data_IF_708603336598
#
_entry.id   IF_708603336598
#
_cell.length_a   1.000
_cell.length_b   1.000
_cell.length_c   1.000
_cell.angle_alpha   90.00
_cell.angle_beta   90.00
_cell.angle_gamma   90.00
#
_symmetry.space_group_name_H-M   'P 1'
#
loop_
_entity.id
_entity.type
_entity.pdbx_description
1 polymer ?
#
# COMPACT_ATOMS: atom_id res chain seq x y z
N UNK A 1 -1.38 30.96 -8.85
CA UNK A 1 -2.64 31.20 -8.78
C UNK A 1 -2.61 32.61 -7.92
N UNK A 2 -3.75 33.33 -7.56
CA UNK A 2 -3.47 34.01 -6.27
C UNK A 2 -3.84 33.80 -4.97
N UNK A 3 -3.76 34.49 -4.04
CA UNK A 3 -3.93 33.94 -2.40
C UNK A 3 -5.41 32.99 -2.42
N UNK A 4 -5.34 31.88 -1.27
CA UNK A 4 -6.28 30.97 -1.28
C UNK A 4 -6.57 31.14 0.29
N UNK A 5 -7.94 30.72 0.09
CA UNK A 5 -8.27 30.95 1.85
C UNK A 5 -8.92 29.45 1.84
N UNK A 6 -8.11 28.70 2.86
CA UNK A 6 -8.09 26.95 3.15
C UNK A 6 -9.18 27.23 4.19
N UNK A 7 -10.36 26.78 4.34
CA UNK A 7 -11.03 25.85 5.22
C UNK A 7 -11.17 24.57 5.70
N UNK A 8 -10.53 24.16 6.72
CA UNK A 8 -10.53 22.61 7.35
C UNK A 8 -11.65 21.95 7.95
N UNK A 9 -11.97 21.17 7.22
CA UNK A 9 -13.28 20.18 7.87
C UNK A 9 -12.31 19.06 8.00
N UNK A 10 -13.17 18.31 9.59
CA UNK A 10 -12.97 17.09 10.10
C UNK A 10 -14.15 16.37 10.07
N UNK A 11 -14.26 14.86 9.78
CA UNK A 11 -14.94 13.83 10.10
C UNK A 11 -13.99 12.80 10.66
N UNK A 12 -14.69 11.82 11.69
CA UNK A 12 -14.00 10.90 11.94
C UNK A 12 -12.86 10.63 11.68
N UNK A 13 -12.16 10.54 12.85
CA UNK A 13 -10.55 11.19 12.53
C UNK A 13 -9.80 11.04 13.83
N UNK A 14 -8.78 11.05 13.93
CA UNK A 14 -7.96 10.85 15.28
C UNK A 14 -6.81 12.12 15.65
N UNK A 15 -7.22 13.24 14.77
CA UNK A 15 -6.56 14.71 15.05
C UNK A 15 -5.08 14.33 14.44
N UNK A 16 -4.36 13.38 14.00
CA UNK A 16 -3.24 13.04 13.48
C UNK A 16 -2.93 14.16 12.53
N UNK A 17 -3.51 14.05 11.54
CA UNK A 17 -3.34 14.68 10.40
C UNK A 17 -3.68 15.97 10.72
N UNK A 18 -4.55 16.52 11.16
CA UNK A 18 -4.84 18.12 11.74
C UNK A 18 -3.61 18.85 12.69
N UNK A 19 -2.93 18.50 13.33
CA UNK A 19 -1.48 18.53 14.26
C UNK A 19 -0.73 18.36 12.89
N UNK A 20 -0.37 18.19 12.08
CA UNK A 20 0.55 18.23 10.73
C UNK A 20 0.02 19.38 10.21
N UNK A 21 -1.16 19.76 9.72
CA UNK A 21 -1.66 20.77 8.78
C UNK A 21 -1.33 22.28 9.80
N UNK A 22 -1.74 21.88 11.12
CA UNK A 22 -1.59 23.16 12.05
C UNK A 22 0.18 23.29 12.14
N UNK A 23 0.80 22.26 12.28
CA UNK A 23 2.42 22.78 11.63
C UNK A 23 2.79 23.02 10.39
N UNK A 24 2.44 22.84 9.43
CA UNK A 24 2.35 23.64 8.22
C UNK A 24 2.30 25.23 8.46
N UNK A 25 1.73 25.31 9.40
CA UNK A 25 1.25 27.37 9.99
C UNK A 25 2.64 27.52 10.48
N UNK A 26 3.35 26.88 11.33
CA UNK A 26 5.05 27.28 11.52
C UNK A 26 5.37 28.10 10.78
N UNK A 27 6.29 29.20 10.98
CA UNK A 27 7.19 30.04 10.43
C UNK A 27 8.04 29.46 9.32
N UNK A 28 8.45 28.35 9.82
CA UNK A 28 9.74 27.54 9.41
C UNK A 28 9.56 26.96 7.88
N UNK A 29 8.04 26.65 8.11
CA UNK A 29 7.63 26.17 6.53
C UNK A 29 7.26 27.10 5.60
N UNK A 30 6.56 28.47 6.25
CA UNK A 30 6.52 29.93 4.86
C UNK A 30 5.03 29.52 4.12
N UNK A 31 4.21 29.04 4.66
CA UNK A 31 3.22 28.38 4.09
C UNK A 31 2.37 29.84 3.86
N UNK A 32 2.39 30.48 4.36
CA UNK A 32 1.75 31.63 4.05
C UNK A 32 2.34 32.65 3.09
N UNK A 33 3.53 32.30 2.59
CA UNK A 33 3.93 33.11 1.37
C UNK A 33 3.80 31.98 0.19
N UNK A 34 3.18 31.38 0.56
CA UNK A 34 2.60 30.53 -1.00
C UNK A 34 1.34 31.46 -0.96
N UNK A 35 0.64 32.76 -0.80
CA UNK A 35 -0.43 33.12 -0.19
C UNK A 35 -1.72 32.07 0.25
N UNK A 36 -1.42 31.10 1.13
CA UNK A 36 -2.41 30.42 1.91
C UNK A 36 -2.90 31.51 3.07
N UNK A 37 -4.05 31.42 3.01
CA UNK A 37 -4.57 31.78 4.42
C UNK A 37 -5.60 30.90 4.77
N UNK A 38 -5.89 30.58 6.16
CA UNK A 38 -6.77 29.87 6.93
C UNK A 38 -7.91 30.54 7.58
N UNK A 39 -9.23 29.87 7.17
CA UNK A 39 -10.02 30.82 7.53
C UNK A 39 -11.26 29.94 7.93
N UNK A 40 -11.94 30.89 9.15
CA UNK A 40 -12.59 30.21 10.38
C UNK A 40 -14.29 29.72 9.61
N UNK A 41 -15.03 30.35 8.81
CA UNK A 41 -16.23 30.17 8.02
C UNK A 41 -15.75 29.62 6.36
N UNK A 42 -16.51 28.74 6.55
CA UNK A 42 -16.77 27.93 4.70
C UNK A 42 -16.81 29.16 3.68
N UNK A 43 -18.13 30.27 4.23
CA UNK A 43 -17.88 31.38 3.25
C UNK A 43 -16.71 32.15 2.72
N UNK A 44 -15.75 32.01 3.54
CA UNK A 44 -14.57 33.02 3.21
C UNK A 44 -13.28 31.55 2.50
N UNK A 45 -13.91 31.10 2.54
CA UNK A 45 -13.16 30.01 1.87
C UNK A 45 -12.89 29.38 0.33
N UNK A 46 -12.12 29.49 -0.72
CA UNK A 46 -12.27 28.70 -2.04
C UNK A 46 -11.38 26.79 -1.96
N UNK A 47 -11.05 26.44 -0.84
CA UNK A 47 -10.34 25.47 -0.26
C UNK A 47 -10.48 25.07 0.72
N UNK A 48 -10.76 23.39 0.03
CA UNK A 48 -11.66 22.85 1.25
C UNK A 48 -10.62 21.57 1.49
N UNK A 49 -9.95 21.82 3.19
CA UNK A 49 -9.11 20.61 3.31
C UNK A 49 -9.75 19.47 4.00
N UNK A 50 -9.99 17.93 3.94
CA UNK A 50 -10.54 17.32 4.52
C UNK A 50 -9.91 16.18 5.23
N UNK A 51 -10.28 16.44 6.48
CA UNK A 51 -9.46 15.29 7.63
C UNK A 51 -10.49 13.96 7.83
N UNK A 52 -9.74 12.72 8.03
CA UNK A 52 -10.64 11.85 8.74
C UNK A 52 -11.64 10.78 7.25
N UNK A 53 -12.15 9.96 7.54
CA UNK A 53 -13.55 9.35 7.01
C UNK A 53 -14.60 10.21 6.83
N UNK A 54 -15.52 9.76 6.24
CA UNK A 54 -16.87 10.21 6.45
C UNK A 54 -17.96 9.56 7.36
N UNK A 55 -18.07 9.65 8.49
CA UNK A 55 -19.48 9.62 9.51
C UNK A 55 -20.83 9.59 8.72
N UNK A 56 -22.15 9.09 8.94
CA UNK A 56 -23.23 9.11 8.91
C UNK A 56 -23.60 10.72 9.04
N UNK A 57 -23.00 11.38 10.51
CA UNK A 57 -23.50 12.85 10.78
C UNK A 57 -22.62 13.98 9.69
N UNK A 58 -20.98 13.50 9.50
CA UNK A 58 -20.05 14.17 8.87
C UNK A 58 -20.43 14.19 7.38
N UNK A 59 -21.04 13.40 6.66
CA UNK A 59 -21.40 13.49 5.76
C UNK A 59 -22.79 14.60 5.53
N UNK A 60 -23.19 15.05 6.54
CA UNK A 60 -24.42 15.78 5.99
C UNK A 60 -23.82 17.26 6.60
N UNK A 61 -23.27 17.40 7.56
CA UNK A 61 -22.31 18.38 7.63
C UNK A 61 -21.69 18.90 6.23
N UNK A 62 -20.82 18.33 5.48
CA UNK A 62 -20.08 18.21 4.85
C UNK A 62 -20.55 18.96 3.44
N UNK A 63 -21.90 18.20 3.39
CA UNK A 63 -22.61 19.04 2.09
C UNK A 63 -23.32 20.63 2.51
N UNK A 64 -23.22 20.63 3.63
CA UNK A 64 -23.55 22.28 3.96
C UNK A 64 -22.63 23.30 3.51
N UNK A 65 -21.46 22.46 3.96
CA UNK A 65 -19.75 23.46 4.48
C UNK A 65 -19.61 23.21 2.76
N UNK A 66 -20.00 22.47 2.12
CA UNK A 66 -19.52 22.12 0.29
C UNK A 66 -19.80 23.36 -0.52
N UNK A 67 -21.58 23.57 -0.27
CA UNK A 67 -22.13 24.23 -1.03
C UNK A 67 -21.99 25.81 -0.30
N UNK A 68 -21.04 26.18 0.62
CA UNK A 68 -20.85 27.68 1.87
C UNK A 68 -19.58 27.99 1.02
N UNK A 69 -18.91 27.01 0.34
CA UNK A 69 -17.20 27.64 -0.30
C UNK A 69 -17.53 28.16 -1.48
N UNK A 70 -16.98 29.23 -1.42
CA UNK A 70 -17.03 30.24 -2.95
C UNK A 70 -15.72 29.35 -4.02
N UNK A 71 -16.73 29.75 -5.61
CA UNK A 71 -16.13 28.99 -6.57
C UNK A 71 -14.33 30.04 -6.59
N UNK A 72 -13.84 29.51 -7.34
CA UNK A 72 -13.66 28.39 -7.68
C UNK A 72 -13.25 26.93 -6.74
N UNK A 73 -14.09 26.06 -6.68
CA UNK A 73 -13.60 25.11 -5.80
C UNK A 73 -12.65 24.27 -5.87
N UNK A 74 -11.66 24.54 -4.49
CA UNK A 74 -10.33 23.09 -4.36
C UNK A 74 -10.80 22.26 -3.35
N UNK A 75 -10.65 20.99 -3.67
CA UNK A 75 -11.10 20.02 -2.10
C UNK A 75 -9.87 19.55 -2.54
N UNK A 76 -9.47 19.12 -1.46
CA UNK A 76 -8.52 18.61 -1.06
C UNK A 76 -8.41 17.33 0.35
N UNK A 77 -8.34 15.80 0.05
CA UNK A 77 -8.46 14.99 1.04
C UNK A 77 -6.63 14.66 1.71
N UNK A 78 -7.03 14.75 2.88
CA UNK A 78 -5.53 14.38 3.48
C UNK A 78 -5.45 13.91 4.46
N UNK A 79 -4.82 12.53 4.25
CA UNK A 79 -4.23 11.56 5.27
C UNK A 79 -5.24 10.14 4.67
N UNK A 80 -4.64 9.08 5.39
CA UNK A 80 -5.42 7.68 4.87
C UNK A 80 -6.83 7.69 5.13
N UNK A 81 -7.03 8.22 6.26
CA UNK A 81 -8.41 8.37 6.73
C UNK A 81 -9.81 8.85 5.26
N UNK A 82 -9.32 9.83 4.96
CA UNK A 82 -10.05 10.50 4.11
C UNK A 82 -10.01 10.31 2.39
N UNK A 83 -8.86 9.02 2.60
CA UNK A 83 -8.79 8.79 1.04
C UNK A 83 -9.39 6.89 1.04
N UNK A 84 -9.48 6.46 2.09
CA UNK A 84 -10.17 4.82 2.34
C UNK A 84 -10.86 4.82 3.55
N UNK A 85 -11.01 5.34 4.11
CA UNK A 85 -11.71 5.09 5.75
C UNK A 85 -10.54 4.38 6.66
N UNK A 86 -9.28 3.85 5.92
CA UNK A 86 -8.40 3.60 6.53
C UNK A 86 -8.75 2.20 7.21
N UNK A 87 -8.22 1.91 8.89
CA UNK A 87 -8.74 1.30 10.07
C UNK A 87 -10.22 1.12 10.33
N UNK A 88 -11.04 2.30 10.07
CA UNK A 88 -12.47 2.58 10.00
C UNK A 88 -13.35 1.79 8.92
N UNK A 89 -12.68 1.17 7.74
CA UNK A 89 -12.83 0.93 6.60
C UNK A 89 -14.33 0.01 6.25
N UNK A 90 -14.36 -1.11 7.52
CA UNK A 90 -14.85 -1.81 7.63
C UNK A 90 -16.37 -1.89 8.38
N UNK A 91 -16.36 0.09 9.48
CA UNK A 91 -16.97 0.45 10.73
C UNK A 91 -18.77 0.83 9.93
N UNK A 92 -19.80 0.44 10.94
CA UNK A 92 -20.78 0.41 10.07
C UNK A 92 -21.46 2.06 10.44
N UNK A 93 -20.61 2.56 10.85
CA UNK A 93 -20.78 4.62 10.73
C UNK A 93 -20.51 5.13 9.92
N UNK A 94 -19.61 4.58 8.96
CA UNK A 94 -18.63 4.71 8.32
C UNK A 94 -19.59 4.96 6.28
N UNK A 95 -19.80 5.75 6.03
CA UNK A 95 -20.19 5.96 4.85
C UNK A 95 -19.16 6.32 3.77
N UNK A 96 -18.37 6.52 3.95
CA UNK A 96 -17.24 6.38 2.69
C UNK A 96 -16.16 7.31 2.65
N UNK A 97 -15.24 7.25 1.85
CA UNK A 97 -14.51 8.12 1.47
C UNK A 97 -14.78 9.64 1.17
N UNK A 98 -14.15 10.87 1.11
CA UNK A 98 -15.17 11.93 1.09
C UNK A 98 -15.71 12.20 -0.71
N UNK A 99 -14.60 11.92 -1.23
CA UNK A 99 -15.19 11.58 -2.80
C UNK A 99 -16.26 10.75 -3.54
N UNK A 100 -16.49 10.01 -2.47
CA UNK A 100 -18.31 9.46 -3.15
C UNK A 100 -19.52 10.44 -2.24
N UNK A 101 -18.95 11.52 -2.06
CA UNK A 101 -19.69 12.14 -1.15
C UNK A 101 -19.78 13.48 -1.94
N UNK A 102 -18.20 14.15 -2.31
CA UNK A 102 -18.34 15.72 -3.29
C UNK A 102 -17.19 15.26 -4.25
N UNK A 103 -17.04 15.90 -5.17
CA UNK A 103 -16.00 16.17 -5.67
C UNK A 103 -14.88 16.76 -4.97
N UNK A 104 -13.59 15.56 -4.98
CA UNK A 104 -12.60 15.61 -4.53
C UNK A 104 -11.31 16.14 -5.83
N UNK A 105 -10.38 16.84 -5.46
CA UNK A 105 -9.66 17.16 -6.79
C UNK A 105 -8.30 16.74 -6.55
N UNK A 106 -7.47 16.72 -5.18
CA UNK A 106 -6.40 16.35 -4.70
C UNK A 106 -6.32 15.30 -3.08
N UNK A 107 -5.22 14.21 -3.09
CA UNK A 107 -5.74 13.34 -2.24
C UNK A 107 -4.08 13.00 -2.04
N UNK A 108 -3.54 13.46 -0.78
CA UNK A 108 -2.28 13.20 0.50
C UNK A 108 -2.01 12.42 1.09
N UNK A 109 -1.88 11.37 0.99
CA UNK A 109 -1.50 9.92 1.19
C UNK A 109 -0.79 10.04 2.58
N UNK A 110 -1.11 9.18 3.36
CA UNK A 110 0.15 9.17 4.83
C UNK A 110 -1.16 9.15 6.50
N UNK A 111 -0.49 8.53 7.28
CA UNK A 111 -1.05 8.50 8.74
C UNK A 111 -0.14 8.70 9.85
N UNK A 112 -0.27 10.19 10.26
CA UNK A 112 -0.19 11.21 8.95
C UNK A 112 0.65 11.71 7.74
N UNK A 113 0.69 12.33 7.03
CA UNK A 113 1.43 12.89 6.33
C UNK A 113 2.46 13.47 7.17
N UNK A 114 3.29 13.52 6.44
CA UNK A 114 4.13 14.98 7.27
C UNK A 114 4.12 16.27 6.46
N UNK A 115 4.32 17.06 7.50
CA UNK A 115 4.21 18.60 7.09
C UNK A 115 4.75 18.78 5.64
N UNK A 116 5.87 18.28 5.55
CA UNK A 116 7.09 18.76 4.18
C UNK A 116 5.79 18.39 3.14
N UNK A 117 5.10 16.84 3.34
CA UNK A 117 4.66 16.43 2.20
C UNK A 117 2.96 17.27 1.71
N UNK A 118 2.72 17.49 2.96
CA UNK A 118 1.92 18.96 2.92
C UNK A 118 1.73 19.80 2.16
N UNK A 119 3.19 20.67 2.57
CA UNK A 119 3.53 21.33 1.55
C UNK A 119 3.73 21.56 0.20
N UNK A 120 4.81 20.54 0.02
CA UNK A 120 5.26 20.03 -1.37
C UNK A 120 3.85 19.73 -2.00
N UNK A 121 2.61 19.28 -1.42
CA UNK A 121 1.43 19.11 -2.44
C UNK A 121 1.23 20.53 -2.28
N UNK A 122 0.62 21.43 -1.79
CA UNK A 122 -0.14 22.56 -1.88
C UNK A 122 1.06 23.56 -2.84
N UNK A 123 2.33 23.63 -2.94
CA UNK A 123 2.92 24.39 -3.85
C UNK A 123 2.81 23.92 -5.19
N UNK A 124 2.21 22.14 -5.37
CA UNK A 124 2.28 21.95 -6.59
C UNK A 124 1.02 22.17 -7.34
N UNK A 125 0.03 22.21 -6.59
CA UNK A 125 -1.54 22.63 -6.63
C UNK A 125 -1.75 24.16 -7.28
N UNK A 126 -0.72 25.11 -6.36
CA UNK A 126 -0.33 26.65 -6.86
C UNK A 126 0.28 26.53 -8.07
N UNK A 127 1.08 25.53 -8.67
CA UNK A 127 2.26 26.01 -9.54
C UNK A 127 3.18 26.70 -9.02
N UNK A 128 3.50 26.27 -7.60
CA UNK A 128 4.76 27.33 -6.94
C UNK A 128 5.62 26.55 -6.67
N UNK A 129 7.05 26.89 -6.59
CA UNK A 129 8.52 26.32 -6.31
C UNK A 129 8.66 26.72 -4.87
N UNK A 130 9.23 25.48 -3.93
CA UNK A 130 9.47 25.69 -2.83
C UNK A 130 10.94 25.30 -2.82
N UNK A 131 11.82 26.06 -1.83
CA UNK A 131 13.02 25.67 -1.82
C UNK A 131 13.46 24.69 -0.68
N UNK A 132 13.73 23.44 -1.22
CA UNK A 132 13.74 22.02 0.17
C UNK A 132 15.31 22.25 0.40
N UNK A 133 15.97 23.52 1.23
CA UNK A 133 17.24 23.27 1.27
C UNK A 133 18.01 23.33 2.75
N UNK A 134 16.63 23.56 3.14
CA UNK A 134 17.27 23.07 4.94
C UNK A 134 17.06 21.55 5.22
N UNK A 135 17.47 21.37 6.17
CA UNK A 135 17.94 19.51 6.38
C UNK A 135 16.10 18.89 7.03
N UNK A 136 15.43 19.56 7.50
CA UNK A 136 14.52 19.55 8.15
C UNK A 136 13.30 18.85 6.70
N UNK A 137 14.04 19.19 5.21
CA UNK A 137 13.10 18.84 4.48
C UNK A 137 13.51 17.31 4.21
N UNK A 138 14.79 16.97 4.45
CA UNK A 138 15.43 15.38 4.17
C UNK A 138 14.61 14.44 5.40
N UNK A 139 14.12 13.63 4.47
CA UNK A 139 13.84 12.29 5.34
C UNK A 139 14.66 11.79 6.24
N UNK A 140 14.71 11.58 7.70
CA UNK A 140 15.94 11.12 8.59
C UNK A 140 15.93 9.58 8.40
N UNK A 141 17.68 9.08 8.84
CA UNK A 141 17.73 7.90 8.48
C UNK A 141 16.49 6.95 9.39
N UNK A 142 15.91 5.56 8.88
CA UNK A 142 15.17 5.09 9.19
C UNK A 142 13.81 5.15 9.14
N UNK A 143 13.57 6.45 8.33
CA UNK A 143 12.20 6.65 7.75
C UNK A 143 11.38 5.75 6.64
N UNK A 144 10.30 5.62 7.24
CA UNK A 144 9.29 4.73 6.69
C UNK A 144 8.43 5.56 5.86
N UNK A 145 8.78 5.11 4.11
CA UNK A 145 7.95 6.26 3.24
C UNK A 145 7.34 5.14 2.38
N UNK A 146 7.40 5.32 1.21
CA UNK A 146 6.43 4.35 -0.06
C UNK A 146 7.21 3.79 0.04
N UNK A 147 7.19 2.20 -0.38
CA UNK A 147 7.95 1.12 -0.19
C UNK A 147 7.91 0.69 -1.93
N UNK A 148 8.95 0.62 -2.52
CA UNK A 148 9.66 0.08 -3.63
C UNK A 148 9.54 -1.86 -3.48
N UNK A 149 8.90 -2.45 -4.88
CA UNK A 149 9.28 -4.23 -5.08
C UNK A 149 9.60 -3.72 -5.96
N UNK A 150 10.84 -5.08 -5.32
CA UNK A 150 11.84 -5.44 -6.76
C UNK A 150 11.05 -6.37 -7.10
N UNK A 151 10.72 -6.19 -8.45
CA UNK A 151 10.24 -7.35 -9.54
C UNK A 151 10.55 -8.44 -9.39
N UNK A 152 12.17 -8.63 -9.69
CA UNK A 152 13.14 -9.55 -9.70
C UNK A 152 13.29 -10.85 -8.56
N UNK A 153 13.38 -10.07 -7.19
CA UNK A 153 13.28 -10.67 -5.86
C UNK A 153 11.73 -11.22 -5.60
N UNK A 154 10.67 -10.16 -6.34
CA UNK A 154 9.69 -10.55 -5.89
C UNK A 154 8.64 -12.14 -5.93
N UNK A 155 9.18 -13.11 -5.38
CA UNK A 155 8.35 -14.47 -5.68
C UNK A 155 6.65 -14.88 -5.82
N UNK A 156 6.11 -13.66 -5.68
CA UNK A 156 4.78 -13.11 -5.42
C UNK A 156 3.81 -14.21 -4.13
N UNK A 157 4.74 -14.61 -2.97
CA UNK A 157 3.85 -15.58 -1.96
C UNK A 157 2.97 -15.40 -1.25
N UNK A 158 2.86 -13.95 -1.19
CA UNK A 158 1.48 -13.50 -0.01
C UNK A 158 2.39 -13.40 1.23
N UNK A 159 3.31 -13.29 1.49
CA UNK A 159 3.60 -13.23 3.43
C UNK A 159 3.41 -11.57 3.55
N UNK A 160 3.54 -10.76 2.59
CA UNK A 160 3.52 -9.18 2.84
C UNK A 160 1.89 -8.82 3.36
N UNK A 161 1.21 -9.28 2.45
CA UNK A 161 -0.35 -9.33 2.24
C UNK A 161 -0.67 -9.52 4.04
N UNK A 162 -0.39 -11.10 4.63
CA UNK A 162 -0.43 -11.37 5.83
C UNK A 162 -0.35 -11.16 6.55
N UNK A 163 0.72 -10.31 6.62
CA UNK A 163 1.31 -9.53 7.96
C UNK A 163 0.74 -7.86 8.06
N UNK A 164 0.16 -7.80 6.94
CA UNK A 164 -0.40 -6.19 6.56
C UNK A 164 -1.55 -5.84 7.53
N UNK A 165 -0.91 -5.20 8.68
CA UNK A 165 -2.07 -5.12 9.66
C UNK A 165 -3.29 -3.96 9.21
N UNK A 166 -2.90 -3.09 8.32
CA UNK A 166 -4.12 -2.22 7.22
C UNK A 166 -4.49 -2.63 6.32
N UNK A 167 -4.44 -4.05 6.09
CA UNK A 167 -4.93 -4.94 4.93
C UNK A 167 -4.61 -3.72 3.86
N UNK A 168 -3.69 -3.19 3.21
CA UNK A 168 -3.44 -2.15 2.15
C UNK A 168 -2.66 -3.26 1.12
N UNK A 169 -2.60 -4.30 1.24
CA UNK A 169 -1.72 -5.14 0.52
C UNK A 169 -2.55 -6.31 -0.07
N UNK A 170 -2.94 -6.77 -1.35
CA UNK A 170 -3.97 -7.71 -1.78
C UNK A 170 -3.40 -8.73 -2.65
N UNK A 171 -3.65 -9.69 -2.81
CA UNK A 171 -3.62 -10.84 -3.55
C UNK A 171 -4.54 -11.16 -4.46
N UNK A 172 -4.01 -10.65 -5.69
CA UNK A 172 -4.94 -11.31 -6.71
C UNK A 172 -4.77 -12.34 -8.17
N UNK A 173 -5.37 -13.35 -7.80
CA UNK A 173 -4.76 -14.23 -8.74
C UNK A 173 -5.82 -14.36 -10.33
N UNK A 174 -4.86 -13.94 -11.18
CA UNK A 174 -5.55 -14.36 -12.62
C UNK A 174 -5.51 -15.62 -13.21
N UNK A 175 -5.62 -15.67 -14.83
CA UNK A 175 -5.64 -16.87 -15.60
C UNK A 175 -4.21 -17.20 -15.42
N UNK A 176 -3.29 -16.27 -15.57
CA UNK A 176 -1.63 -16.80 -15.73
C UNK A 176 -0.95 -16.15 -15.04
N UNK A 177 -1.11 -14.63 -14.13
CA UNK A 177 -0.97 -14.04 -13.43
C UNK A 177 -1.42 -13.98 -12.10
N UNK A 178 -0.87 -14.02 -10.89
CA UNK A 178 -0.94 -13.42 -9.94
C UNK A 178 -0.53 -11.44 -9.48
N UNK A 179 -1.05 -10.75 -9.41
CA UNK A 179 -0.98 -9.61 -9.18
C UNK A 179 -0.77 -9.08 -7.23
N UNK A 180 0.06 -8.84 -7.18
CA UNK A 180 0.75 -8.21 -5.50
C UNK A 180 0.22 -6.48 -5.87
N UNK A 181 -1.16 -6.45 -5.00
CA UNK A 181 -1.70 -5.44 -5.16
C UNK A 181 -1.67 -4.02 -4.19
N UNK A 182 -0.34 -3.12 -3.68
CA UNK A 182 -0.09 -2.40 -2.34
C UNK A 182 -0.85 -0.95 -3.26
N UNK A 183 -2.09 -0.56 -1.81
CA UNK A 183 -2.62 0.31 -1.64
C UNK A 183 -1.85 1.79 -0.68
N UNK A 184 -1.04 3.05 -1.48
CA UNK A 184 -0.59 3.80 -0.14
C UNK A 184 -1.57 4.78 -0.12
N UNK A 185 -2.58 4.55 -0.09
CA UNK A 185 -3.63 5.50 0.14
C UNK A 185 -4.16 4.30 1.36
N UNK A 186 -4.36 3.60 1.84
CA UNK A 186 -4.42 2.68 2.71
C UNK A 186 -3.44 2.21 4.08
N UNK A 187 -2.09 2.05 3.23
CA UNK A 187 -0.59 1.96 4.10
C UNK A 187 -0.73 2.88 5.19
N UNK A 188 -0.36 1.83 6.27
CA UNK A 188 0.02 2.63 7.39
C UNK A 188 1.72 3.05 7.55
N UNK A 189 2.50 2.54 6.61
CA UNK A 189 4.33 2.54 6.47
C UNK A 189 4.84 1.89 7.84
N UNK A 190 4.17 0.95 8.65
CA UNK A 190 4.45 0.50 9.28
C UNK A 190 6.41 -0.34 9.08
N UNK A 191 5.99 -0.79 8.11
CA UNK A 191 7.45 -1.32 7.82
C UNK A 191 7.57 -3.06 7.81
N UNK A 192 5.96 -3.89 8.39
CA UNK A 192 5.98 -5.31 8.79
C UNK A 192 5.82 -5.98 7.19
N UNK A 193 5.50 -5.52 6.59
CA UNK A 193 5.86 -6.03 5.00
C UNK A 193 7.45 -6.65 4.22
N UNK A 194 8.43 -5.63 4.49
CA UNK A 194 9.42 -5.72 4.63
C UNK A 194 10.47 -6.57 5.34
N UNK A 195 9.96 -6.36 6.65
CA UNK A 195 10.28 -7.33 7.66
C UNK A 195 10.45 -9.15 7.15
N UNK A 196 9.19 -9.05 7.17
CA UNK A 196 8.20 -10.49 6.42
C UNK A 196 8.89 -10.78 5.38
N UNK A 197 9.46 -10.31 4.62
CA UNK A 197 9.54 -10.75 2.51
C UNK A 197 10.69 -11.79 3.01
N UNK A 198 10.28 -12.51 2.55
CA UNK A 198 11.36 -13.62 2.52
C UNK A 198 12.48 -13.68 1.71
N UNK A 199 12.29 -12.76 0.68
CA UNK A 199 13.10 -12.70 -0.52
C UNK A 199 13.81 -10.91 -0.54
N UNK A 200 13.46 -10.19 0.70
CA UNK A 200 13.87 -8.96 0.97
C UNK A 200 13.41 -7.92 -0.99
N UNK A 201 11.96 -8.57 -1.38
CA UNK A 201 12.04 -8.01 -2.37
C UNK A 201 11.34 -6.56 -2.47
N UNK A 202 10.58 -6.53 -0.89
CA UNK A 202 10.28 -4.85 -0.34
C UNK A 202 11.29 -4.31 0.38
N UNK A 203 11.33 -3.03 -0.14
CA UNK A 203 12.32 -2.05 0.59
C UNK A 203 11.48 -0.69 0.83
N UNK A 204 11.22 -0.21 2.15
CA UNK A 204 10.98 1.08 2.64
C UNK A 204 11.87 2.31 2.24
N UNK A 205 11.38 3.42 1.25
CA UNK A 205 11.94 4.39 1.02
C UNK A 205 11.96 5.69 1.82
N UNK A 206 12.54 6.44 1.47
CA UNK A 206 12.69 7.75 2.10
C UNK A 206 11.73 8.73 1.33
N UNK A 207 10.46 8.17 0.36
CA UNK A 207 9.77 8.96 -0.26
C UNK A 207 8.48 9.07 0.38
N UNK A 208 7.95 10.34 0.88
CA UNK A 208 7.17 10.93 1.69
C UNK A 208 6.10 11.73 0.71
N UNK A 209 6.67 11.96 -0.57
CA UNK A 209 5.41 13.28 -1.25
C UNK A 209 5.01 12.15 -2.31
N UNK A 210 3.54 12.17 -1.81
CA UNK A 210 2.73 10.97 -2.60
C UNK A 210 1.32 11.39 -3.16
N UNK A 211 1.33 12.70 -3.34
CA UNK A 211 0.45 13.68 -3.67
C UNK A 211 -0.29 12.70 -4.98
N UNK A 212 -1.74 13.37 -5.16
CA UNK A 212 -2.15 12.47 -6.46
C UNK A 212 -3.98 13.00 -6.84
N UNK A 213 -4.19 13.38 -7.68
CA UNK A 213 -5.70 13.81 -8.32
C UNK A 213 -6.30 12.61 -8.73
N UNK A 214 -5.78 11.28 -8.84
CA UNK A 214 -6.88 10.55 -8.71
C UNK A 214 -6.66 9.14 -7.79
N UNK A 215 -7.31 8.59 -6.70
CA UNK A 215 -6.50 7.74 -5.58
C UNK A 215 -6.74 6.40 -6.17
N UNK A 216 -6.65 6.03 -7.23
CA UNK A 216 -6.47 4.93 -8.17
C UNK A 216 -5.09 4.86 -8.19
N UNK A 217 -4.32 6.13 -8.53
CA UNK A 217 -2.86 6.20 -8.70
C UNK A 217 -1.48 5.68 -7.81
N UNK A 218 -2.93 6.01 -6.31
CA UNK A 218 -2.23 5.62 -4.85
C UNK A 218 -2.28 3.75 -5.03
N UNK A 219 -2.41 3.12 -6.25
CA UNK A 219 -2.70 1.42 -5.98
C UNK A 219 -1.12 0.95 -6.93
N UNK A 220 -0.29 0.63 -6.72
CA UNK A 220 0.86 0.19 -7.19
C UNK A 220 0.67 -1.19 -7.39
N UNK A 221 1.17 -2.19 -8.45
CA UNK A 221 0.89 -3.76 -9.19
C UNK A 221 2.41 -3.79 -9.05
N UNK A 222 2.42 -5.21 -8.75
CA UNK A 222 3.18 -6.17 -9.10
C UNK A 222 3.07 -7.57 -9.45
N UNK A 223 3.19 -7.67 -11.09
CA UNK A 223 3.01 -9.16 -11.35
C UNK A 223 4.15 -10.28 -11.41
N UNK A 224 3.37 -11.34 -10.80
CA UNK A 224 4.42 -12.44 -10.98
C UNK A 224 3.99 -13.39 -12.20
N UNK A 225 4.29 -14.20 -13.32
CA UNK A 225 3.32 -15.47 -13.57
C UNK A 225 3.18 -16.59 -12.46
N UNK A 226 1.99 -17.08 -13.11
CA UNK A 226 1.66 -18.41 -12.24
C UNK A 226 2.02 -20.00 -13.07
N UNK A 227 2.47 -20.53 -12.31
CA UNK A 227 2.79 -21.94 -12.61
C UNK A 227 1.29 -22.97 -13.37
N UNK A 228 1.25 -23.69 -13.98
CA UNK A 228 0.28 -24.49 -14.68
C UNK A 228 0.82 -26.13 -13.39
N UNK A 229 -0.17 -26.78 -12.87
CA UNK A 229 -0.73 -28.09 -12.45
C UNK A 229 -0.16 -28.79 -13.95
N UNK A 230 0.77 -29.37 -13.61
CA UNK A 230 1.75 -30.67 -14.19
C UNK A 230 -0.20 -32.22 -14.43
N UNK A 231 -0.68 -32.14 -14.07
CA UNK A 231 -1.83 -32.93 -13.71
C UNK A 231 -3.32 -32.36 -14.44
N UNK A 232 -3.51 -31.31 -14.15
CA UNK A 232 -4.62 -30.99 -14.58
C UNK A 232 -4.13 -29.53 -15.37
N UNK A 233 -3.43 -29.39 -15.65
CA UNK A 233 -3.27 -27.89 -16.12
C UNK A 233 -3.61 -26.34 -15.38
N UNK A 234 -4.69 -26.74 -14.77
CA UNK A 234 -5.08 -25.40 -13.99
C UNK A 234 -3.32 -24.62 -13.37
N UNK A 235 -3.71 -22.98 -13.35
CA UNK A 235 -2.79 -22.63 -12.87
C UNK A 235 -3.21 -22.46 -11.03
N UNK A 236 -2.16 -22.74 -10.10
CA UNK A 236 -2.33 -22.46 -8.66
C UNK A 236 -1.06 -21.89 -7.42
N UNK A 237 0.15 -21.72 -8.34
CA UNK A 237 0.45 -20.90 -7.70
C UNK A 237 2.09 -19.71 -8.51
N UNK A 238 2.24 -19.24 -7.94
CA UNK A 238 3.29 -18.14 -8.83
C UNK A 238 4.77 -19.36 -8.89
N UNK A 239 5.35 -19.09 -10.42
CA UNK A 239 6.18 -19.60 -11.15
C UNK A 239 7.72 -19.20 -9.95
N UNK A 240 7.99 -18.68 -9.65
CA UNK A 240 9.22 -17.73 -9.07
C UNK A 240 8.95 -18.64 -7.46
N UNK A 241 7.77 -18.84 -7.28
CA UNK A 241 7.95 -19.25 -6.08
C UNK A 241 8.37 -20.80 -5.83
N UNK A 242 7.96 -21.64 -6.99
CA UNK A 242 8.28 -22.91 -7.32
C UNK A 242 9.75 -22.99 -7.39
N UNK A 243 10.59 -22.22 -8.71
CA UNK A 243 11.95 -21.76 -8.31
C UNK A 243 12.68 -21.34 -7.22
N UNK A 244 12.47 -20.24 -6.67
CA UNK A 244 12.81 -19.96 -5.04
C UNK A 244 12.31 -21.19 -4.38
N UNK A 245 11.62 -22.35 -3.97
CA UNK A 245 11.45 -23.12 -3.42
C UNK A 245 12.88 -24.40 -3.64
N UNK A 246 12.72 -24.46 -4.71
CA UNK A 246 13.59 -25.26 -5.38
C UNK A 246 15.02 -25.69 -5.12
N UNK A 247 15.16 -23.77 -5.53
CA UNK A 247 16.94 -23.40 -5.55
C UNK A 247 17.26 -23.68 -4.14
N UNK A 248 16.61 -23.30 -3.20
CA UNK A 248 16.79 -22.81 -1.47
C UNK A 248 16.64 -24.30 -0.81
N UNK A 249 16.08 -25.77 -1.68
CA UNK A 249 15.89 -26.95 -0.79
C UNK A 249 17.23 -27.87 -1.28
N UNK A 250 17.34 -27.59 -2.40
CA UNK A 250 18.48 -28.50 -3.94
C UNK A 250 19.61 -28.21 -3.97
N UNK A 251 19.49 -26.82 -3.86
CA UNK A 251 21.14 -25.67 -3.98
C UNK A 251 21.78 -25.79 -2.94
N UNK A 252 20.70 -25.27 -1.98
CA UNK A 252 21.48 -24.07 -0.47
C UNK A 252 21.12 -25.26 0.45
N UNK A 253 20.15 -25.50 0.89
CA UNK A 253 20.20 -26.32 2.21
C UNK A 253 20.29 -27.49 1.99
N UNK A 254 20.37 -29.02 1.46
CA UNK A 254 19.91 -29.99 0.88
C UNK A 254 20.55 -30.13 -0.43
N UNK A 255 22.54 -30.41 -0.97
CA UNK A 255 22.99 -30.69 -2.08
C UNK A 255 23.20 -32.00 -2.07
N UNK A 256 22.40 -32.96 -1.06
CA UNK A 256 22.47 -34.35 -1.55
C UNK A 256 21.07 -34.75 -2.47
N UNK A 257 20.28 -33.78 -2.40
CA UNK A 257 19.34 -33.77 -3.42
C UNK A 257 19.14 -33.81 -4.63
N UNK A 258 20.55 -33.09 -5.05
CA UNK A 258 20.66 -32.60 -6.42
C UNK A 258 20.04 -33.80 -7.48
N UNK A 259 20.24 -35.07 -7.48
CA UNK A 259 19.56 -35.93 -8.06
C UNK A 259 18.77 -36.12 -8.42
N UNK A 260 17.58 -35.86 -7.32
CA UNK A 260 16.23 -36.00 -7.49
C UNK A 260 15.53 -34.14 -7.72
N UNK A 261 16.65 -33.35 -8.61
CA UNK A 261 15.84 -32.19 -8.50
C UNK A 261 14.26 -32.28 -9.56
N UNK A 262 14.54 -32.84 -10.90
CA UNK A 262 13.44 -33.68 -11.23
C UNK A 262 11.73 -34.29 -10.49
N UNK A 263 12.40 -35.26 -10.28
CA UNK A 263 11.27 -35.90 -9.23
C UNK A 263 10.53 -34.57 -8.10
N UNK A 264 11.70 -33.59 -7.26
CA UNK A 264 10.77 -32.40 -6.66
C UNK A 264 10.08 -31.26 -7.29
N UNK A 265 10.49 -30.90 -8.10
CA UNK A 265 10.06 -30.24 -9.07
C UNK A 265 9.40 -31.10 -9.69
N UNK A 266 8.90 -31.92 -10.05
CA UNK A 266 7.57 -32.66 -10.70
C UNK A 266 6.52 -32.41 -9.82
N UNK A 267 6.71 -32.84 -8.04
CA UNK A 267 6.18 -32.82 -6.99
C UNK A 267 5.59 -31.43 -6.84
N UNK A 268 6.40 -30.16 -6.67
CA UNK A 268 6.29 -28.75 -6.50
C UNK A 268 5.06 -29.07 -8.07
N UNK A 269 5.05 -28.80 -9.49
CA UNK A 269 4.42 -28.37 -9.97
C UNK A 269 3.03 -28.94 -9.93
N UNK A 270 2.39 -29.78 -8.91
CA UNK A 270 0.96 -30.41 -8.56
C UNK A 270 0.34 -29.02 -7.61
N UNK A 271 -0.69 -28.69 -8.26
CA UNK A 271 -1.80 -28.15 -7.35
C UNK A 271 -2.37 -28.89 -6.16
N UNK A 272 -3.14 -28.07 -4.90
CA UNK A 272 -3.39 -28.26 -4.13
C UNK A 272 -4.73 -29.48 -4.45
N UNK A 273 -5.27 -29.11 -5.22
CA UNK A 273 -6.52 -30.22 -5.45
C UNK A 273 -6.06 -31.43 -6.03
N UNK A 274 -5.61 -31.45 -7.41
CA UNK A 274 -4.98 -32.66 -7.31
C UNK A 274 -3.62 -33.59 -6.75
N UNK A 275 -3.00 -32.60 -5.62
CA UNK A 275 -2.18 -33.19 -4.64
C UNK A 275 -3.25 -34.30 -3.51
N UNK A 276 -4.17 -33.99 -3.60
CA UNK A 276 -4.96 -34.36 -2.51
C UNK A 276 -5.53 -35.84 -2.96
N UNK A 277 -5.67 -35.94 -4.45
CA UNK A 277 -6.36 -37.40 -5.05
C UNK A 277 -5.21 -38.58 -4.32
N UNK A 278 -5.91 -39.57 -4.02
CA UNK A 278 -5.36 -40.70 -3.38
C UNK A 278 -4.04 -41.41 -4.22
N UNK A 279 -4.30 -41.50 -5.92
CA UNK A 279 -3.07 -41.57 -6.42
C UNK A 279 -2.18 -41.24 -6.50
N UNK A 280 -2.00 -39.67 -6.30
CA UNK A 280 -1.00 -39.06 -6.40
C UNK A 280 0.02 -38.59 -5.24
N UNK A 281 -1.23 -39.05 -3.72
CA UNK A 281 -0.45 -39.05 -2.88
C UNK A 281 0.48 -40.52 -2.49
N UNK A 282 -0.06 -41.84 -3.53
CA UNK A 282 0.30 -43.15 -2.84
C UNK A 282 2.09 -42.70 -4.08
N UNK A 283 1.83 -42.01 -4.74
CA UNK A 283 3.49 -41.25 -5.96
C UNK A 283 4.11 -40.82 -4.84
N UNK A 284 3.43 -39.43 -4.31
CA UNK A 284 4.23 -38.76 -3.42
C UNK A 284 4.94 -39.40 -2.67
N UNK A 285 4.25 -40.35 -1.60
CA UNK A 285 4.75 -41.11 -0.45
C UNK A 285 5.85 -42.00 -1.34
N UNK A 286 6.17 -42.61 -2.07
CA UNK A 286 7.18 -43.31 -2.92
C UNK A 286 8.05 -42.53 -3.28
N UNK A 287 8.17 -40.81 -3.64
CA UNK A 287 8.93 -39.75 -3.40
C UNK A 287 9.64 -39.99 -2.33
N UNK A 288 8.85 -39.48 -1.38
CA UNK A 288 9.88 -39.70 0.58
C UNK A 288 10.14 -40.65 0.48
N UNK A 289 9.62 -41.75 0.16
CA UNK A 289 10.63 -43.18 0.55
C UNK A 289 11.53 -43.39 0.34
N UNK A 290 12.19 -42.62 -1.26
CA UNK A 290 13.00 -42.62 -2.18
C UNK A 290 14.26 -41.58 -1.49
N UNK A 291 13.75 -40.61 -1.02
CA UNK A 291 14.78 -39.41 -0.70
C UNK A 291 14.80 -39.78 0.91
N UNK A 292 14.13 -40.50 1.52
CA UNK A 292 14.84 -41.05 2.64
C UNK A 292 15.38 -41.91 2.97
N UNK A 293 15.58 -42.81 2.10
CA UNK A 293 16.90 -44.02 1.90
C UNK A 293 18.00 -43.39 1.66
N UNK A 294 17.68 -41.61 0.88
CA UNK A 294 19.20 -41.18 0.18
C UNK A 294 19.94 -40.55 1.93
N UNK A 295 18.41 -40.14 3.05
CA UNK A 295 19.18 -39.81 4.40
C UNK A 295 20.18 -41.11 4.90
N UNK A 296 19.79 -42.42 4.70
CA UNK A 296 20.96 -43.17 5.16
C UNK A 296 21.23 -42.67 6.56
N UNK A 297 20.28 -43.88 7.38
CA UNK A 297 20.88 -44.00 8.79
C UNK A 297 21.21 -42.77 9.35
N UNK A 298 20.37 -42.01 10.32
CA UNK A 298 20.84 -41.25 11.82
C UNK A 298 20.63 -42.23 12.90
N UNK A 299 21.58 -42.64 13.17
CA UNK A 299 22.26 -42.94 14.26
C UNK A 299 22.45 -41.06 15.05
#
# INVERSE_FOLDING_TARGET
>A
MGKISVYRFLSAGCNGCDVQILECLAPRYRLMELGVEVVEKPEEANVLVLTGGMNIKGKNELLKVYKKINPPKIVVAVGNCALTKEIFDKGYTMVGPPDQIIPVNYYIPGCPPRPQAIIKAVAEILGAKIEEKEDYWLAPEGFRGKHEIDKEKCIGCGACAQICTADAIEIIDGPDKRIVRVNYGHCSFCAFCQDECPTQAIRLTKEYHLLTSDRQTAKVVNEVNLANCSICGNTFMPQPQIEWALKRVVEEKAPKYKEFYHDILSALSVCTKCRREIKNVVEAKKLLVKLSEKLGNYN
#
